data_IF_072109789767
#
_entry.id   IF_072109789767
#
_cell.length_a   1.000
_cell.length_b   1.000
_cell.length_c   1.000
_cell.angle_alpha   90.00
_cell.angle_beta   90.00
_cell.angle_gamma   90.00
#
_symmetry.space_group_name_H-M   'P 1'
#
loop_
_entity.id
_entity.type
_entity.pdbx_description
1 polymer ?
#
# COMPACT_ATOMS: atom_id res chain seq x y z
N UNK A 1 16.30 -40.30 -49.93
CA UNK A 1 15.63 -38.80 -49.38
C UNK A 1 14.04 -39.01 -49.01
N UNK A 2 13.96 -38.52 -48.05
CA UNK A 2 13.66 -37.50 -46.87
C UNK A 2 12.75 -37.10 -45.72
N UNK A 3 14.28 -36.82 -44.79
CA UNK A 3 13.79 -36.73 -43.53
C UNK A 3 12.50 -35.63 -43.36
N UNK A 4 12.20 -35.52 -42.54
CA UNK A 4 10.94 -34.50 -41.77
C UNK A 4 11.14 -34.23 -40.60
N UNK A 5 11.61 -32.87 -40.09
CA UNK A 5 11.97 -33.27 -38.90
C UNK A 5 11.02 -31.85 -37.90
N UNK A 6 10.23 -31.56 -37.82
CA UNK A 6 9.37 -30.28 -37.38
C UNK A 6 10.23 -29.65 -36.10
N UNK A 7 10.26 -28.93 -36.19
CA UNK A 7 10.92 -27.77 -35.35
C UNK A 7 9.93 -26.95 -34.58
N UNK A 8 9.48 -27.40 -33.52
CA UNK A 8 8.57 -26.67 -32.64
C UNK A 8 9.57 -25.01 -32.07
N UNK A 9 8.81 -24.50 -32.67
CA UNK A 9 9.42 -22.96 -32.32
C UNK A 9 8.60 -22.58 -30.76
N UNK A 10 9.16 -22.51 -30.01
CA UNK A 10 9.30 -22.24 -27.94
C UNK A 10 8.65 -20.41 -28.41
N UNK A 11 7.59 -19.75 -28.62
CA UNK A 11 8.08 -18.27 -28.21
C UNK A 11 7.61 -17.89 -26.70
N UNK A 12 8.97 -17.75 -26.32
CA UNK A 12 9.16 -17.27 -24.87
C UNK A 12 9.03 -15.64 -25.12
N UNK A 13 7.33 -15.57 -24.13
CA UNK A 13 7.02 -14.03 -23.85
C UNK A 13 7.79 -13.96 -23.04
N UNK A 14 8.36 -12.21 -23.64
CA UNK A 14 9.11 -11.54 -22.09
C UNK A 14 8.05 -10.78 -22.10
N UNK A 15 7.33 -10.78 -20.83
CA UNK A 15 6.67 -9.65 -20.36
C UNK A 15 7.86 -8.95 -19.69
N UNK A 16 7.09 -7.45 -20.15
CA UNK A 16 8.46 -6.72 -19.67
C UNK A 16 8.24 -6.36 -17.90
N UNK A 17 9.20 -6.75 -17.40
CA UNK A 17 9.29 -6.33 -15.78
C UNK A 17 9.02 -5.00 -15.90
N UNK A 18 7.76 -4.01 -15.50
CA UNK A 18 8.15 -2.71 -14.77
C UNK A 18 8.46 -2.57 -13.61
N UNK A 19 9.79 -2.28 -13.35
CA UNK A 19 10.02 -1.98 -11.75
C UNK A 19 8.97 -0.80 -11.68
N UNK A 20 8.72 -1.13 -10.51
CA UNK A 20 8.12 0.06 -10.00
C UNK A 20 9.51 0.79 -9.58
N UNK A 21 9.10 2.29 -9.84
CA UNK A 21 9.77 3.28 -9.31
C UNK A 21 10.07 3.53 -8.00
N UNK A 22 10.97 3.82 -7.20
CA UNK A 22 11.59 3.91 -6.08
C UNK A 22 11.52 4.90 -5.61
N UNK A 23 10.56 5.28 -4.21
CA UNK A 23 10.70 6.78 -3.88
C UNK A 23 11.52 7.22 -3.29
N UNK A 24 12.22 8.65 -4.28
CA UNK A 24 12.55 9.84 -3.87
C UNK A 24 12.43 9.97 -2.27
N UNK A 25 13.46 9.85 -1.43
CA UNK A 25 13.20 9.78 -0.11
C UNK A 25 12.25 11.42 0.10
N UNK A 26 12.55 13.00 -0.61
CA UNK A 26 12.34 14.48 -0.49
C UNK A 26 10.92 14.00 -0.61
N UNK A 27 10.60 13.57 -1.34
CA UNK A 27 9.01 13.72 -2.48
C UNK A 27 8.42 12.99 -1.29
N UNK A 28 8.60 11.81 -1.05
CA UNK A 28 7.96 11.11 -0.14
C UNK A 28 7.83 11.92 1.58
N UNK A 29 9.26 12.56 1.89
CA UNK A 29 8.93 12.93 3.12
C UNK A 29 7.77 14.59 2.98
N UNK A 30 7.96 15.11 2.00
CA UNK A 30 6.48 16.58 2.17
C UNK A 30 6.09 15.41 1.93
N UNK A 31 5.42 14.51 1.26
CA UNK A 31 3.99 13.93 0.67
C UNK A 31 3.69 13.66 2.45
N UNK A 32 4.09 12.64 3.15
CA UNK A 32 4.04 12.45 4.49
C UNK A 32 3.75 13.54 5.55
N UNK A 33 4.38 14.47 5.72
CA UNK A 33 4.98 15.43 6.59
C UNK A 33 3.66 16.32 6.75
N UNK A 34 2.96 16.51 6.29
CA UNK A 34 1.45 16.89 6.68
C UNK A 34 0.35 16.48 7.48
N UNK A 35 0.84 14.94 7.37
CA UNK A 35 -0.11 13.97 8.05
C UNK A 35 0.47 13.44 9.32
N UNK A 36 1.56 14.36 9.56
CA UNK A 36 2.41 13.30 10.86
C UNK A 36 1.30 13.48 12.45
N UNK A 37 0.69 15.04 12.25
CA UNK A 37 -0.25 15.19 13.27
C UNK A 37 -1.51 14.03 13.48
N UNK A 38 -2.00 13.84 12.14
CA UNK A 38 -3.12 13.10 12.15
C UNK A 38 -2.38 10.96 12.53
N UNK A 39 -1.24 11.40 12.00
CA UNK A 39 -0.22 9.70 12.49
C UNK A 39 -0.09 9.23 13.85
N UNK A 40 -0.19 10.68 14.31
CA UNK A 40 0.16 10.96 15.94
C UNK A 40 -1.04 10.27 16.48
N UNK A 41 -2.18 11.08 16.57
CA UNK A 41 -3.45 10.44 16.55
C UNK A 41 -3.85 9.68 16.38
N UNK A 42 -3.72 8.75 15.18
CA UNK A 42 -3.94 7.53 14.91
C UNK A 42 -3.25 6.55 15.40
N UNK A 43 -1.84 6.58 15.40
CA UNK A 43 -0.62 5.65 16.29
C UNK A 43 -1.69 5.71 17.92
N UNK A 44 -1.85 6.90 18.28
CA UNK A 44 -2.85 6.32 20.02
C UNK A 44 -3.72 5.34 19.79
N UNK A 45 -4.85 5.35 19.00
CA UNK A 45 -5.63 4.76 18.99
C UNK A 45 -5.62 3.40 18.68
N UNK A 46 -5.04 3.35 17.49
CA UNK A 46 -4.63 1.87 16.68
C UNK A 46 -2.87 0.77 16.75
N UNK A 47 -2.29 1.92 17.93
CA UNK A 47 -1.12 1.04 17.45
C UNK A 47 -0.25 1.33 16.29
N UNK A 48 -1.04 1.71 14.99
CA UNK A 48 -0.32 1.99 13.58
C UNK A 48 0.16 3.63 13.14
N UNK A 49 1.63 3.77 12.73
CA UNK A 49 2.23 4.75 12.30
C UNK A 49 2.02 4.85 10.49
N UNK A 50 1.36 5.60 10.27
CA UNK A 50 2.00 6.16 8.76
C UNK A 50 3.06 6.93 8.50
N UNK A 51 3.16 7.69 9.33
CA UNK A 51 4.49 8.65 9.32
C UNK A 51 5.24 8.46 10.71
N UNK A 52 6.46 8.08 10.30
CA UNK A 52 6.89 7.66 9.08
C UNK A 52 6.54 6.48 9.07
N UNK A 53 6.34 5.55 7.97
CA UNK A 53 6.12 4.76 7.31
C UNK A 53 6.39 3.48 7.95
N UNK A 54 6.11 2.34 8.78
CA UNK A 54 6.66 1.04 9.25
C UNK A 54 5.77 0.09 8.31
N UNK A 55 5.16 -0.05 7.21
CA UNK A 55 4.63 -1.11 6.32
C UNK A 55 2.81 -0.93 6.14
N UNK A 56 2.06 -1.89 6.04
CA UNK A 56 1.41 -2.60 6.33
C UNK A 56 1.08 -2.39 7.71
N UNK A 57 -0.81 -1.71 8.25
CA UNK A 57 -1.15 -2.46 9.75
C UNK A 57 -1.50 -4.11 9.57
N UNK A 58 -1.08 -4.52 10.19
CA UNK A 58 -1.88 -5.57 11.11
C UNK A 58 -3.12 -6.18 10.94
N UNK A 59 -4.06 -7.12 10.97
CA UNK A 59 -5.26 -7.28 10.98
C UNK A 59 -6.20 -6.27 11.80
N UNK A 60 -5.77 -6.63 13.49
CA UNK A 60 -6.44 -5.83 14.44
C UNK A 60 -5.76 -4.78 14.69
N UNK A 61 -4.78 -4.07 14.15
CA UNK A 61 -4.05 -2.59 14.06
C UNK A 61 -5.23 -1.62 13.07
N UNK A 62 -5.56 -2.52 11.78
CA UNK A 62 -6.55 -2.42 10.62
C UNK A 62 -8.04 -2.12 11.67
N UNK A 63 -8.65 -3.29 12.54
CA UNK A 63 -9.55 -3.26 13.15
C UNK A 63 -9.58 -2.05 13.99
N UNK A 64 -8.68 -1.35 14.60
CA UNK A 64 -8.86 -0.78 15.31
C UNK A 64 -8.60 0.51 14.74
N UNK A 65 -8.36 1.24 13.66
CA UNK A 65 -7.87 1.69 12.73
C UNK A 65 -9.17 2.38 12.22
N UNK A 66 -9.97 1.60 11.36
CA UNK A 66 -11.75 2.10 11.04
C UNK A 66 -12.39 1.89 11.93
N UNK A 67 -12.23 2.11 13.12
CA UNK A 67 -13.28 2.51 14.11
C UNK A 67 -12.61 4.14 14.83
N UNK A 68 -11.92 4.55 14.75
CA UNK A 68 -10.67 5.49 15.09
C UNK A 68 -11.32 6.71 14.15
N UNK A 69 -11.91 7.88 14.44
CA UNK A 69 -11.80 9.08 13.93
C UNK A 69 -10.61 9.74 13.05
N UNK A 70 -9.81 9.42 14.03
CA UNK A 70 -8.36 9.87 14.08
C UNK A 70 -7.53 9.24 12.53
N UNK A 71 -7.94 8.00 12.78
CA UNK A 71 -7.02 6.89 11.35
C UNK A 71 -7.90 7.67 10.19
N UNK A 72 -9.41 7.23 10.30
CA UNK A 72 -10.00 7.98 9.50
C UNK A 72 -9.39 8.88 8.32
N UNK A 73 -9.77 9.90 8.88
CA UNK A 73 -9.28 11.30 9.05
C UNK A 73 -8.11 11.41 8.53
N UNK A 74 -6.73 10.61 8.74
CA UNK A 74 -5.62 10.64 8.42
C UNK A 74 -5.75 10.00 7.03
N UNK A 75 -6.20 8.63 6.97
CA UNK A 75 -6.19 8.21 5.67
C UNK A 75 -7.02 9.45 4.82
N UNK A 76 -8.27 9.99 4.70
CA UNK A 76 -8.50 10.78 3.87
C UNK A 76 -7.58 11.64 3.91
N UNK A 77 -6.94 12.43 4.45
CA UNK A 77 -6.21 13.18 4.15
C UNK A 77 -4.73 13.00 3.28
N UNK A 78 -4.62 11.60 3.50
CA UNK A 78 -3.58 10.98 2.73
C UNK A 78 -3.73 10.29 1.08
N UNK A 79 -5.33 10.11 0.83
CA UNK A 79 -5.94 9.85 -0.64
C UNK A 79 -6.15 11.73 -1.19
N UNK A 80 -6.33 12.37 -0.14
CA UNK A 80 -6.42 13.71 -0.82
C UNK A 80 -5.16 14.46 -1.32
N UNK A 81 -4.17 14.15 -0.77
CA UNK A 81 -3.04 14.61 -1.08
C UNK A 81 -2.31 13.79 -2.36
N UNK A 82 -2.85 12.82 -3.19
CA UNK A 82 -2.41 12.21 -4.02
C UNK A 82 -0.79 11.50 -3.79
N UNK A 83 -1.17 10.60 -3.00
CA UNK A 83 0.63 10.06 -2.64
C UNK A 83 1.01 9.13 -3.55
N UNK A 84 2.45 9.61 -3.87
CA UNK A 84 3.55 9.12 -4.69
C UNK A 84 2.86 7.69 -5.62
N UNK A 85 3.03 7.18 -6.44
CA UNK A 85 2.96 6.29 -6.91
C UNK A 85 4.47 5.64 -6.94
N UNK A 86 5.19 5.44 -6.00
CA UNK A 86 6.30 4.70 -6.09
C UNK A 86 6.30 3.87 -4.50
N UNK A 87 7.33 2.91 -5.16
CA UNK A 87 7.94 1.54 -3.90
C UNK A 87 8.85 2.30 -2.94
N UNK A 88 8.43 2.06 -1.41
CA UNK A 88 9.35 2.12 -0.44
C UNK A 88 9.97 1.09 0.39
N UNK A 89 11.10 0.41 0.51
CA UNK A 89 11.07 -0.29 1.05
C UNK A 89 11.42 -0.51 2.44
N UNK A 90 10.37 -1.40 3.16
CA UNK A 90 10.23 -1.46 4.34
C UNK A 90 10.98 -2.39 4.77
N UNK A 91 11.63 -3.22 6.22
CA UNK A 91 12.10 -4.56 6.37
C UNK A 91 12.08 -5.55 5.08
N UNK A 92 12.70 -5.30 4.16
CA UNK A 92 12.66 -6.02 3.40
C UNK A 92 11.43 -6.09 2.42
N UNK A 93 10.65 -5.39 2.79
CA UNK A 93 9.42 -5.64 1.70
C UNK A 93 8.85 -4.34 0.98
N UNK A 94 8.89 -4.54 -0.40
CA UNK A 94 9.04 -3.15 -1.27
C UNK A 94 6.99 -2.95 -0.75
N UNK A 95 6.80 -1.32 -0.89
CA UNK A 95 5.39 -1.05 -0.72
C UNK A 95 5.40 0.10 -1.19
N UNK A 96 4.41 -0.11 -2.72
CA UNK A 96 3.80 1.17 -3.66
C UNK A 96 2.94 2.04 -2.10
N UNK A 97 3.53 3.04 -2.36
CA UNK A 97 3.17 3.71 -1.33
C UNK A 97 1.48 4.62 -1.82
N UNK A 98 1.04 4.68 -2.81
CA UNK A 98 -0.42 4.96 -2.92
C UNK A 98 -0.96 3.61 -3.11
N UNK A 99 -0.84 2.61 -3.26
CA UNK A 99 -1.65 1.32 -3.69
C UNK A 99 -1.44 1.24 -2.11
N UNK A 100 -0.43 1.14 -1.33
CA UNK A 100 -0.65 1.24 0.50
C UNK A 100 -2.15 1.59 0.71
N UNK A 101 -2.03 3.05 0.66
CA UNK A 101 -3.12 3.79 1.07
C UNK A 101 -4.69 3.25 0.86
N UNK A 102 -4.25 3.51 -0.63
CA UNK A 102 -5.62 2.21 -1.33
C UNK A 102 -6.52 1.34 -0.41
N UNK A 103 -5.43 0.45 -0.45
CA UNK A 103 -5.67 -0.67 0.58
C UNK A 103 -5.81 -0.97 2.01
N UNK A 104 -5.24 0.04 2.27
CA UNK A 104 -5.88 0.71 4.09
C UNK A 104 -7.59 0.82 4.04
N UNK A 105 -7.60 1.98 2.89
CA UNK A 105 -9.27 2.42 2.93
C UNK A 105 -10.27 0.99 2.56
N UNK A 106 -9.68 0.23 1.46
CA UNK A 106 -10.72 -0.91 1.06
C UNK A 106 -10.69 -2.00 2.61
N UNK A 107 -9.76 -2.24 3.08
CA UNK A 107 -9.68 -3.06 4.66
C UNK A 107 -10.52 -2.23 5.49
N UNK A 108 -10.99 -1.60 5.79
CA UNK A 108 -12.25 -0.68 6.45
C UNK A 108 -13.09 -1.26 5.74
N UNK A 109 -13.45 -0.42 4.53
CA UNK A 109 -14.65 -1.23 3.88
C UNK A 109 -15.33 -2.97 3.75
N UNK A 110 -14.39 -3.46 3.91
CA UNK A 110 -14.70 -4.87 4.06
C UNK A 110 -14.40 -5.45 5.35
N UNK A 111 -13.44 -5.10 6.32
CA UNK A 111 -14.02 -5.17 7.65
C UNK A 111 -15.49 -4.82 8.38
N UNK A 112 -16.13 -3.40 7.62
CA UNK A 112 -17.25 -3.47 8.35
C UNK A 112 -18.24 -3.95 7.78
N UNK A 113 -18.31 -4.44 6.06
CA UNK A 113 -18.94 -5.67 5.64
C UNK A 113 -19.44 -7.21 6.61
N UNK A 114 -18.04 -7.28 7.26
CA UNK A 114 -18.07 -8.81 8.09
C UNK A 114 -18.46 -8.38 8.98
N UNK A 115 -18.37 -7.07 9.86
CA UNK A 115 -19.00 -7.06 10.97
C UNK A 115 -20.74 -6.98 10.68
N UNK A 116 -21.20 -6.71 9.40
CA UNK A 116 -22.74 -6.70 9.19
C UNK A 116 -22.79 -8.26 9.08
N UNK A 117 -22.32 -9.03 8.66
CA UNK A 117 -22.60 -10.17 8.17
C UNK A 117 -22.38 -11.47 9.62
N UNK A 118 -21.79 -11.00 10.50
CA UNK A 118 -21.63 -11.56 11.54
C UNK A 118 -23.28 -11.64 12.67
#
# INVERSE_FOLDING_TARGET
MKSVAVVAAVATAFGSLVVAEECASTTLSFALLPLESQSGFCAADSGYKLYPFTGMPSIDQMKAMCKSKACNKLLDEARDSEMPDCDLTFNGTAYNIHESIELMFAGCEVIDLNKVAS
#
